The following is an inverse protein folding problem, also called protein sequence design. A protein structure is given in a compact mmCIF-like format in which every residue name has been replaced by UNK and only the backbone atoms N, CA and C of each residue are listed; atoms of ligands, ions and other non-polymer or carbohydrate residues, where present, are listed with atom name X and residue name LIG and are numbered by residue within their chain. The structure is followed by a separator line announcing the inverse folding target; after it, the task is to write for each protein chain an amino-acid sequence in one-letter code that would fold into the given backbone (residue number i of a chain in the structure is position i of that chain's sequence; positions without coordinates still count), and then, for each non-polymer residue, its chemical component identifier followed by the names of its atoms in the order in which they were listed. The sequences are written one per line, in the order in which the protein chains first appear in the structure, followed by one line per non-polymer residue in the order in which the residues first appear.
data_IF_580545241523
#
_entry.id   IF_580545241523
#
_cell.length_a   1.000
_cell.length_b   1.000
_cell.length_c   1.000
_cell.angle_alpha   90.00
_cell.angle_beta   90.00
_cell.angle_gamma   90.00
#
_symmetry.space_group_name_H-M   'P 1'
#
loop_
_entity.id
_entity.type
_entity.pdbx_description
1 polymer ?
#
# COMPACT_ATOMS: atom_id res chain seq x y z
N UNK A 1 13.13 13.53 -13.07
CA UNK A 1 12.58 12.26 -14.10
C UNK A 1 11.99 11.18 -13.19
N UNK A 2 10.85 10.60 -13.49
CA UNK A 2 9.98 9.75 -12.97
C UNK A 2 10.80 8.36 -12.54
N UNK A 3 11.30 8.29 -11.21
CA UNK A 3 12.29 7.11 -10.66
C UNK A 3 11.63 6.19 -10.70
N UNK A 4 10.14 6.25 -11.44
CA UNK A 4 9.27 4.88 -11.09
C UNK A 4 9.98 3.84 -12.28
N UNK A 5 10.23 4.22 -13.39
CA UNK A 5 10.26 3.32 -14.61
C UNK A 5 11.72 3.12 -15.03
N UNK A 6 11.63 2.16 -15.87
CA UNK A 6 13.09 1.80 -16.80
C UNK A 6 12.20 1.36 -17.89
N UNK A 7 13.47 1.43 -19.46
CA UNK A 7 13.04 0.88 -20.17
C UNK A 7 13.87 0.13 -20.45
N UNK A 8 13.34 -1.16 -20.75
CA UNK A 8 13.90 -2.37 -21.34
C UNK A 8 13.68 -2.92 -22.23
N UNK A 9 14.52 -3.68 -23.50
CA UNK A 9 14.57 -4.28 -24.36
C UNK A 9 13.98 -5.45 -24.46
N UNK A 10 12.90 -6.05 -24.84
CA UNK A 10 12.06 -6.93 -24.57
C UNK A 10 11.91 -7.43 -25.93
N UNK A 11 12.01 -9.07 -26.08
CA UNK A 11 11.24 -9.99 -27.16
C UNK A 11 10.19 -9.89 -27.12
N UNK A 12 9.04 -9.15 -28.22
CA UNK A 12 7.58 -9.86 -28.49
C UNK A 12 7.66 -10.79 -29.50
N UNK A 13 7.08 -11.58 -28.33
CA UNK A 13 6.62 -13.33 -29.87
C UNK A 13 5.36 -13.28 -30.67
N UNK A 14 5.00 -12.79 -32.03
CA UNK A 14 3.91 -13.12 -32.05
C UNK A 14 3.59 -14.61 -33.67
N UNK A 15 2.62 -14.46 -34.37
CA UNK A 15 2.15 -15.48 -35.20
C UNK A 15 3.43 -15.14 -36.48
N UNK A 16 3.79 -13.59 -36.50
CA UNK A 16 4.29 -13.15 -37.68
C UNK A 16 6.11 -12.96 -36.95
N UNK A 17 6.31 -14.13 -36.00
CA UNK A 17 7.97 -14.20 -35.38
C UNK A 17 8.31 -13.13 -34.15
N UNK A 18 9.25 -12.94 -34.12
CA UNK A 18 10.34 -11.99 -32.95
C UNK A 18 10.30 -10.77 -33.26
N UNK A 19 9.93 -9.87 -32.49
CA UNK A 19 10.61 -8.30 -32.61
C UNK A 19 11.24 -7.99 -30.97
N UNK A 20 12.14 -7.34 -31.45
CA UNK A 20 12.99 -6.12 -29.92
C UNK A 20 12.43 -5.00 -30.14
N UNK A 21 11.60 -4.88 -29.20
CA UNK A 21 11.15 -3.44 -28.83
C UNK A 21 11.20 -3.34 -26.93
N UNK A 22 11.76 -1.74 -27.40
CA UNK A 22 11.58 -1.57 -25.85
C UNK A 22 10.23 -0.98 -25.38
N UNK A 23 10.09 -1.82 -24.47
CA UNK A 23 8.86 -1.71 -23.23
C UNK A 23 9.40 -0.58 -22.04
N UNK A 24 8.40 0.29 -21.61
CA UNK A 24 8.09 0.63 -19.98
C UNK A 24 7.88 -0.30 -18.81
N UNK A 25 8.59 -0.51 -18.03
CA UNK A 25 8.20 -1.69 -16.72
C UNK A 25 8.59 -0.27 -15.11
N UNK A 26 7.48 -0.87 -14.43
CA UNK A 26 7.66 0.06 -13.53
C UNK A 26 8.83 -1.11 -12.48
N UNK A 27 9.90 -0.18 -12.06
CA UNK A 27 10.50 -0.54 -10.55
C UNK A 27 10.07 -0.71 -9.22
N UNK A 28 10.57 -2.13 -9.42
CA UNK A 28 11.02 -2.51 -7.66
C UNK A 28 12.17 -2.41 -7.05
N UNK A 29 12.19 -1.45 -5.95
CA UNK A 29 13.75 -1.40 -5.43
C UNK A 29 13.20 -1.54 -3.89
N UNK A 30 14.24 -2.19 -2.87
CA UNK A 30 14.63 -2.18 -1.73
C UNK A 30 13.83 -1.05 -1.15
N UNK A 31 13.25 -0.68 0.06
CA UNK A 31 13.47 0.54 0.80
C UNK A 31 13.07 -0.04 2.43
N UNK A 32 14.34 0.69 3.09
CA UNK A 32 14.07 0.67 4.47
C UNK A 32 13.54 1.22 5.28
N UNK A 33 13.03 1.19 6.33
CA UNK A 33 11.53 1.29 6.89
C UNK A 33 12.20 1.63 8.52
N UNK A 34 12.65 2.76 8.91
CA UNK A 34 13.03 3.05 10.05
C UNK A 34 12.20 4.27 11.23
N UNK A 35 12.62 3.32 12.41
CA UNK A 35 11.76 3.98 13.44
C UNK A 35 12.78 4.26 14.72
N UNK A 36 12.09 4.79 15.66
CA UNK A 36 13.30 5.29 16.65
C UNK A 36 13.20 4.09 17.26
N UNK A 37 14.23 3.40 17.99
CA UNK A 37 14.74 2.71 19.58
C UNK A 37 14.55 2.96 20.54
N UNK A 38 14.45 2.20 21.59
CA UNK A 38 13.78 2.59 22.97
C UNK A 38 15.20 3.39 23.40
N UNK A 39 16.57 3.60 23.17
CA UNK A 39 17.54 4.97 23.06
C UNK A 39 17.50 5.61 22.41
N UNK A 40 16.34 5.78 21.56
CA UNK A 40 15.87 7.23 20.73
C UNK A 40 17.27 7.65 19.76
N UNK A 41 17.21 5.49 18.89
CA UNK A 41 18.10 6.13 18.01
C UNK A 41 17.17 5.56 16.59
N UNK A 42 17.25 5.72 15.19
CA UNK A 42 16.98 5.27 14.21
C UNK A 42 17.72 3.82 13.86
N UNK A 43 16.54 2.86 13.38
CA UNK A 43 17.15 1.42 13.47
C UNK A 43 16.04 1.16 12.46
N UNK A 44 16.43 0.35 11.72
CA UNK A 44 15.64 -0.34 10.50
C UNK A 44 14.68 -1.49 10.99
N UNK A 45 13.26 -0.93 11.07
CA UNK A 45 12.53 -2.29 11.32
C UNK A 45 12.01 -3.24 10.72
N UNK A 46 11.92 -2.62 9.36
CA UNK A 46 11.87 -3.85 8.08
C UNK A 46 11.93 -3.50 6.67
N UNK A 47 12.49 -3.72 5.70
CA UNK A 47 12.58 -3.75 4.49
C UNK A 47 11.55 -4.29 3.43
N UNK A 48 10.83 -3.19 2.73
CA UNK A 48 9.93 -3.39 1.75
C UNK A 48 10.59 -3.47 0.05
N UNK A 49 10.11 -4.73 -0.80
CA UNK A 49 10.41 -4.30 -2.11
C UNK A 49 9.40 -3.27 -2.84
N UNK A 50 8.71 -2.52 -2.94
CA UNK A 50 8.11 -1.45 -3.40
C UNK A 50 8.65 -0.42 -4.73
N UNK A 51 7.49 0.03 -5.41
CA UNK A 51 7.35 1.27 -6.60
C UNK A 51 8.18 2.15 -5.82
N UNK A 52 9.07 2.50 -6.06
CA UNK A 52 9.55 4.49 -5.81
C UNK A 52 9.01 5.63 -5.68
N UNK A 53 7.44 5.45 -5.79
CA UNK A 53 6.74 6.49 -5.50
C UNK A 53 5.77 6.68 -4.18
N UNK A 54 5.32 7.52 -3.39
CA UNK A 54 4.67 7.35 -2.50
C UNK A 54 4.89 7.07 -1.12
N UNK A 55 6.23 7.32 -0.70
CA UNK A 55 7.23 6.28 0.37
C UNK A 55 7.18 6.87 1.57
N UNK A 56 7.03 7.61 1.51
CA UNK A 56 6.30 8.70 2.88
C UNK A 56 5.09 7.76 3.76
N UNK A 57 4.18 7.56 2.65
CA UNK A 57 3.08 7.09 2.58
C UNK A 57 3.00 6.07 2.96
N UNK A 58 3.50 4.90 2.11
CA UNK A 58 4.32 3.94 2.44
C UNK A 58 4.45 3.52 3.78
N UNK A 59 5.17 4.03 4.24
CA UNK A 59 5.96 4.11 5.68
C UNK A 59 4.65 4.07 6.49
N UNK A 60 3.88 5.47 6.54
CA UNK A 60 2.82 5.64 7.23
C UNK A 60 1.75 4.99 7.69
N UNK A 61 1.67 3.90 5.80
CA UNK A 61 0.29 3.38 6.14
C UNK A 61 0.46 1.54 6.60
N UNK A 62 2.20 1.38 6.13
CA UNK A 62 2.78 0.64 6.92
C UNK A 62 2.68 0.39 8.42
N UNK A 63 2.73 1.24 9.30
CA UNK A 63 2.89 1.43 10.49
C UNK A 63 1.53 1.42 11.43
N UNK A 64 0.93 2.00 10.60
CA UNK A 64 -0.90 1.66 10.56
C UNK A 64 -1.87 0.64 10.45
N UNK A 65 -1.26 -0.17 9.33
CA UNK A 65 -1.83 -1.36 9.34
C UNK A 65 -1.13 -2.75 9.77
N UNK A 66 0.26 -2.00 10.25
CA UNK A 66 1.04 -3.57 10.94
C UNK A 66 0.45 -3.38 12.55
N UNK A 67 0.11 -2.37 13.22
CA UNK A 67 -0.56 -1.77 14.31
C UNK A 67 0.67 -1.68 14.79
N UNK A 68 2.19 -1.21 14.09
CA UNK A 68 2.67 -0.68 15.26
C UNK A 68 2.41 1.03 16.07
N UNK A 69 1.66 1.24 15.45
CA UNK A 69 1.19 2.44 16.01
C UNK A 69 -0.43 2.53 16.11
N UNK A 70 -0.95 2.69 17.35
CA UNK A 70 -2.59 2.43 17.90
C UNK A 70 -3.26 3.93 17.66
N UNK A 71 -2.29 4.80 16.94
CA UNK A 71 -3.75 5.84 16.53
C UNK A 71 -3.51 6.52 15.19
N UNK A 72 -4.00 7.49 14.68
CA UNK A 72 -4.05 8.26 13.84
C UNK A 72 -2.72 9.37 14.08
N UNK A 73 -1.71 9.11 13.84
CA UNK A 73 -0.35 9.51 14.30
C UNK A 73 -0.34 10.96 13.34
N UNK A 74 0.28 12.45 13.91
CA UNK A 74 1.07 12.91 13.47
C UNK A 74 1.77 12.62 12.90
N UNK A 75 2.27 11.77 11.95
CA UNK A 75 3.21 10.75 10.87
C UNK A 75 4.28 11.63 10.45
N UNK A 76 5.45 12.13 11.89
CA UNK A 76 6.38 12.87 10.57
C UNK A 76 7.55 12.17 10.24
N UNK A 77 7.24 11.40 8.73
CA UNK A 77 8.12 10.88 8.44
C UNK A 77 8.86 11.75 7.40
N UNK A 78 10.44 11.42 7.13
CA UNK A 78 11.25 11.73 6.02
C UNK A 78 12.23 10.98 5.04
N UNK A 79 11.76 10.82 4.00
CA UNK A 79 12.25 10.01 3.36
C UNK A 79 13.87 10.56 3.02
N UNK A 80 14.82 9.55 2.18
CA UNK A 80 16.10 10.06 2.30
C UNK A 80 16.25 9.06 1.62
N UNK A 81 16.98 9.74 -0.13
CA UNK A 81 17.85 8.70 -0.85
C UNK A 81 19.32 9.04 -1.10
N UNK A 82 19.86 8.11 -0.90
CA UNK A 82 20.97 8.04 -1.28
C UNK A 82 21.63 7.16 -1.86
N UNK A 83 23.44 6.92 -1.96
CA UNK A 83 23.76 6.06 -2.66
C UNK A 83 23.85 4.53 -2.04
N UNK A 84 22.91 4.26 -0.98
CA UNK A 84 22.77 3.08 -0.69
C UNK A 84 21.05 2.78 -0.54
N UNK A 85 20.73 3.61 -1.24
CA UNK A 85 19.29 3.31 -1.36
C UNK A 85 17.57 4.51 -0.76
N UNK A 86 16.81 3.62 -0.83
CA UNK A 86 15.62 4.44 -0.48
C UNK A 86 15.47 4.21 0.88
N UNK A 87 15.13 5.31 2.10
CA UNK A 87 15.46 5.31 3.28
C UNK A 87 14.29 6.36 3.82
N UNK A 88 12.71 5.63 4.55
CA UNK A 88 12.10 6.30 5.34
C UNK A 88 12.11 6.30 6.44
N UNK A 89 12.34 7.73 7.29
CA UNK A 89 12.47 7.53 8.68
C UNK A 89 10.85 8.10 9.30
N UNK A 90 10.84 7.85 10.43
CA UNK A 90 9.31 7.64 11.42
C UNK A 90 10.05 8.36 12.70
N UNK A 91 9.91 9.70 13.25
CA UNK A 91 10.17 10.42 14.18
C UNK A 91 9.21 9.80 16.28
N UNK A 92 9.37 7.99 15.81
CA UNK A 92 8.42 8.14 16.78
C UNK A 92 8.87 6.57 17.16
N UNK A 93 8.53 5.73 17.87
CA UNK A 93 8.87 4.27 18.61
C UNK A 93 7.93 3.00 18.28
N UNK A 94 7.89 2.66 17.62
CA UNK A 94 7.51 1.04 17.13
C UNK A 94 6.58 0.22 18.44
N UNK A 95 5.43 -0.01 18.54
CA UNK A 95 5.15 -0.84 20.05
C UNK A 95 5.36 -2.10 20.06
N UNK A 96 5.58 -2.82 18.91
CA UNK A 96 6.15 -4.39 18.86
C UNK A 96 7.17 -4.79 18.30
N UNK A 97 7.83 -5.58 18.63
CA UNK A 97 9.55 -5.57 18.29
C UNK A 97 9.57 -5.86 16.48
N UNK A 98 10.10 -5.42 15.97
CA UNK A 98 10.68 -5.35 14.56
C UNK A 98 11.18 -6.15 13.83
N UNK A 99 10.37 -6.74 12.56
CA UNK A 99 10.41 -7.76 12.01
C UNK A 99 12.27 -7.42 11.42
N UNK A 100 13.12 -8.26 11.67
CA UNK A 100 14.41 -8.01 10.86
C UNK A 100 14.33 -8.94 9.12
N UNK A 101 13.21 -8.56 8.64
CA UNK A 101 13.09 -9.64 7.48
C UNK A 101 12.36 -8.87 6.35
N UNK A 102 13.07 -8.95 4.99
CA UNK A 102 12.74 -8.13 3.79
C UNK A 102 11.22 -8.83 3.28
N UNK A 103 9.95 -8.32 3.38
CA UNK A 103 9.25 -8.70 3.25
C UNK A 103 8.95 -8.52 2.29
N UNK A 104 8.99 -9.82 0.97
CA UNK A 104 8.33 -10.03 -0.22
C UNK A 104 6.88 -9.52 -1.03
N UNK A 105 6.92 -8.84 -1.50
CA UNK A 105 5.43 -8.24 -1.85
C UNK A 105 4.19 -9.25 -2.42
N UNK A 106 4.41 -10.30 -1.77
CA UNK A 106 3.66 -11.72 -2.79
C UNK A 106 3.28 -12.16 -1.32
N UNK A 107 3.64 -12.20 -0.16
CA UNK A 107 3.00 -12.90 1.03
C UNK A 107 3.55 -12.30 2.49
N UNK A 108 2.89 -11.36 2.55
CA UNK A 108 2.81 -10.66 4.07
C UNK A 108 2.33 -12.01 5.15
N UNK A 109 1.31 -12.45 4.76
CA UNK A 109 0.91 -13.50 6.00
C UNK A 109 1.90 -14.83 6.37
N UNK A 110 2.44 -15.20 5.14
CA UNK A 110 3.61 -16.18 5.34
C UNK A 110 4.15 -16.16 7.58
N UNK A 111 4.37 -14.45 7.59
CA UNK A 111 5.59 -13.97 8.52
C UNK A 111 4.65 -13.76 9.75
N UNK A 112 3.35 -14.07 9.96
CA UNK A 112 3.01 -13.49 11.24
C UNK A 112 2.82 -14.79 11.95
N UNK A 113 2.59 -13.86 13.66
CA UNK A 113 2.96 -15.25 14.74
C UNK A 113 2.04 -15.84 15.27
N UNK A 114 0.81 -14.88 14.81
CA UNK A 114 -0.49 -15.10 15.34
C UNK A 114 -1.73 -15.33 14.57
N UNK A 115 -1.76 -16.34 13.29
CA UNK A 115 -3.00 -16.08 12.79
C UNK A 115 -3.98 -16.59 13.45
N UNK A 116 -4.27 -17.33 14.30
CA UNK A 116 -5.19 -17.88 14.91
C UNK A 116 -5.57 -16.55 15.52
N UNK A 117 -5.43 -15.96 16.21
CA UNK A 117 -6.20 -14.70 16.81
C UNK A 117 -7.12 -13.86 16.53
N UNK A 118 -7.15 -13.65 15.04
CA UNK A 118 -7.62 -13.08 13.48
C UNK A 118 -9.23 -13.45 13.91
N UNK A 119 -9.16 -14.91 13.85
CA UNK A 119 -10.84 -15.63 14.24
C UNK A 119 -12.20 -14.55 14.60
N UNK A 120 -11.69 -14.51 15.66
CA UNK A 120 -12.29 -14.64 16.90
C UNK A 120 -13.16 -12.83 17.37
N UNK A 121 -13.10 -11.67 16.61
CA UNK A 121 -13.76 -10.48 16.31
C UNK A 121 -14.79 -10.27 15.23
N UNK A 122 -16.01 -10.14 14.71
CA UNK A 122 -16.69 -9.94 14.15
C UNK A 122 -16.33 -8.51 13.58
N UNK A 123 -16.35 -8.22 12.04
CA UNK A 123 -15.88 -6.96 11.54
C UNK A 123 -17.61 -6.56 11.79
N UNK A 124 -17.47 -4.81 12.71
CA UNK A 124 -19.00 -4.20 12.37
C UNK A 124 -18.60 -3.77 11.22
N UNK A 125 -19.99 -4.11 9.98
CA UNK A 125 -20.06 -3.46 9.03
C UNK A 125 -20.97 -1.78 9.02
N UNK A 126 -20.37 -1.12 8.71
CA UNK A 126 -21.10 0.35 8.50
C UNK A 126 -22.58 -0.26 7.33
N UNK A 127 -23.69 -0.07 7.81
CA UNK A 127 -24.96 0.00 7.56
C UNK A 127 -25.09 0.74 6.14
N UNK A 128 -24.21 1.87 5.85
CA UNK A 128 -24.08 2.76 4.94
C UNK A 128 -23.94 1.99 3.56
N UNK A 129 -23.24 0.73 3.73
CA UNK A 129 -22.88 -0.01 3.03
C UNK A 129 -23.11 -1.03 1.98
N UNK A 130 -24.14 -1.67 3.04
CA UNK A 130 -25.12 -2.39 2.78
C UNK A 130 -25.75 -2.32 1.58
N UNK A 131 -26.53 -1.33 1.01
CA UNK A 131 -26.78 -1.18 -0.35
C UNK A 131 -26.11 -0.39 -1.71
N UNK A 132 -24.99 -0.52 -1.73
CA UNK A 132 -24.49 0.05 -2.87
C UNK A 132 -24.46 -0.89 -4.38
N UNK A 133 -25.03 0.38 -5.07
CA UNK A 133 -25.13 -0.08 -6.05
C UNK A 133 -24.11 -0.66 -7.53
N UNK A 134 -24.29 -1.36 -8.15
CA UNK A 134 -23.67 -2.01 -8.79
C UNK A 134 -22.66 -1.20 -9.85
N UNK A 135 -23.80 -0.39 -10.90
CA UNK A 135 -23.50 0.68 -11.66
C UNK A 135 -22.46 1.85 -11.09
N UNK A 136 -22.99 2.10 -9.51
CA UNK A 136 -21.89 2.97 -9.01
C UNK A 136 -20.31 2.41 -8.37
N UNK A 137 -20.58 1.30 -8.41
CA UNK A 137 -19.07 0.27 -8.51
C UNK A 137 -18.06 0.06 -8.96
N UNK A 138 -19.04 0.05 -10.44
CA UNK A 138 -18.50 0.36 -11.91
C UNK A 138 -17.84 0.99 -12.53
N UNK A 139 -18.59 2.14 -11.91
CA UNK A 139 -17.59 3.26 -12.22
C UNK A 139 -16.92 3.71 -11.46
N UNK A 140 -16.80 3.39 -10.43
CA UNK A 140 -15.80 4.04 -9.32
C UNK A 140 -14.25 2.90 -9.81
N UNK A 141 -14.56 0.95 -10.43
CA UNK A 141 -13.59 0.68 -10.46
C UNK A 141 -12.68 1.48 -12.12
N UNK A 142 -14.09 1.81 -13.20
CA UNK A 142 -13.72 2.41 -14.27
C UNK A 142 -12.52 3.63 -13.60
N UNK A 143 -12.94 4.58 -12.95
CA UNK A 143 -11.83 5.80 -12.12
C UNK A 143 -10.92 5.67 -11.80
N UNK A 144 -10.74 4.43 -10.94
CA UNK A 144 -9.58 3.84 -10.42
C UNK A 144 -8.23 3.70 -11.69
N UNK A 145 -9.08 3.00 -12.43
CA UNK A 145 -8.53 2.89 -14.07
C UNK A 145 -7.64 3.81 -14.55
N UNK A 146 -8.39 4.73 -14.82
CA UNK A 146 -8.25 6.04 -15.39
C UNK A 146 -7.46 7.04 -14.64
N UNK A 147 -7.41 6.49 -13.36
CA UNK A 147 -6.12 7.24 -11.75
C UNK A 147 -5.23 6.77 -11.83
N UNK A 148 -4.47 4.99 -12.42
CA UNK A 148 -3.43 4.37 -12.32
C UNK A 148 -2.70 4.86 -13.48
N UNK A 149 -1.51 6.05 -13.30
CA UNK A 149 -0.87 6.38 -14.94
C UNK A 149 0.73 5.39 -14.85
N UNK A 150 0.82 4.39 -13.92
CA UNK A 150 1.79 3.47 -13.69
C UNK A 150 1.24 2.14 -14.64
N UNK A 151 0.52 1.52 -14.17
CA UNK A 151 -0.52 0.87 -15.01
C UNK A 151 -0.75 1.40 -16.22
N UNK A 152 -1.45 2.21 -16.67
CA UNK A 152 -1.68 2.58 -17.90
C UNK A 152 -0.19 2.60 -19.10
N UNK A 153 0.87 3.19 -17.84
CA UNK A 153 2.34 3.01 -19.01
C UNK A 153 2.99 1.53 -19.40
N UNK A 154 2.44 0.70 -18.03
CA UNK A 154 3.70 -0.73 -18.22
C UNK A 154 2.09 -1.69 -18.00
N UNK A 155 1.11 -1.56 -17.93
CA UNK A 155 0.60 -3.12 -17.19
C UNK A 155 0.52 -3.56 -15.70
N UNK A 156 1.97 -3.49 -15.41
CA UNK A 156 2.90 -4.20 -14.28
C UNK A 156 2.41 -3.57 -13.05
N UNK A 157 1.53 -2.77 -12.43
CA UNK A 157 1.11 -2.77 -10.84
C UNK A 157 0.08 -3.32 -10.87
N UNK A 158 -0.18 -2.92 -9.20
CA UNK A 158 -1.65 -2.52 -8.42
C UNK A 158 -1.81 -1.29 -7.89
N UNK A 159 -3.85 -0.68 -8.22
CA UNK A 159 -3.96 -0.04 -7.82
C UNK A 159 -5.19 0.01 -6.94
N UNK A 160 -4.97 0.94 -5.65
CA UNK A 160 -5.92 0.78 -4.56
C UNK A 160 -6.40 2.29 -4.65
N UNK A 161 -7.37 2.63 -4.39
CA UNK A 161 -8.07 4.23 -3.75
C UNK A 161 -9.11 3.51 -2.79
N UNK A 162 -9.59 4.69 -1.69
CA UNK A 162 -10.57 4.68 -1.04
C UNK A 162 -12.09 5.57 -1.81
N UNK A 163 -12.94 4.75 -1.48
CA UNK A 163 -14.17 4.95 -2.21
C UNK A 163 -15.41 5.34 -1.20
N UNK A 164 -16.33 6.24 -1.86
CA UNK A 164 -16.70 6.91 -0.46
C UNK A 164 -18.94 6.13 -1.57
N UNK A 165 -19.89 6.74 -0.73
CA UNK A 165 -20.93 6.31 -0.93
C UNK A 165 -21.71 7.28 -2.03
N UNK A 166 -21.18 8.33 -2.03
CA UNK A 166 -21.25 9.19 -2.86
C UNK A 166 -20.79 9.17 -4.77
N UNK A 167 -19.93 7.89 -4.33
CA UNK A 167 -19.41 7.12 -5.90
C UNK A 167 -18.00 8.38 -6.26
N UNK A 168 -17.44 8.85 -5.07
CA UNK A 168 -16.10 9.36 -5.47
C UNK A 168 -14.79 8.76 -4.78
N UNK A 169 -14.23 8.70 -5.24
CA UNK A 169 -12.73 8.13 -5.32
C UNK A 169 -11.51 9.42 -4.74
N UNK A 170 -10.65 8.76 -4.31
CA UNK A 170 -9.97 9.70 -3.59
C UNK A 170 -8.62 8.35 -2.84
N UNK A 171 -7.38 9.50 -2.46
CA UNK A 171 -5.97 8.82 -2.43
C UNK A 171 -5.49 7.49 -3.02
N UNK A 172 -5.61 7.84 -4.13
CA UNK A 172 -5.71 6.65 -5.49
C UNK A 172 -3.64 6.15 -5.55
N UNK A 173 -3.32 5.00 -5.28
CA UNK A 173 -2.09 4.79 -4.70
C UNK A 173 -1.98 3.45 -5.83
N UNK A 174 -0.68 3.02 -6.11
CA UNK A 174 -0.12 2.28 -7.34
C UNK A 174 1.31 1.62 -6.32
N UNK A 175 1.51 0.29 -6.79
CA UNK A 175 2.65 -0.37 -6.27
C UNK A 175 2.69 -1.67 -7.28
N UNK A 176 3.90 -2.46 -7.61
CA UNK A 176 3.63 -3.48 -8.20
C UNK A 176 3.40 -4.70 -7.07
N UNK A 177 3.77 -4.50 -5.70
CA UNK A 177 2.85 -5.04 -4.51
C UNK A 177 2.01 -4.75 -4.60
N UNK A 178 0.76 -5.44 -4.08
CA UNK A 178 -0.82 -5.07 -3.80
C UNK A 178 -0.83 -4.61 -2.51
N UNK A 179 -0.03 -5.34 -1.26
CA UNK A 179 -0.18 -4.86 -0.07
C UNK A 179 0.44 -3.28 -0.07
N UNK A 180 1.25 -2.91 -0.34
CA UNK A 180 2.20 -0.98 -0.79
C UNK A 180 1.04 -0.73 -0.99
N UNK A 181 0.31 -0.70 -2.64
CA UNK A 181 -0.82 0.31 -2.95
C UNK A 181 -1.54 0.01 -1.80
N UNK A 182 -2.15 -0.83 -1.48
CA UNK A 182 -3.07 -0.72 -0.16
C UNK A 182 -1.95 0.20 0.91
N UNK A 183 -1.14 0.33 1.19
CA UNK A 183 -0.40 0.90 2.74
C UNK A 183 -0.29 1.84 2.53
N UNK A 184 -0.03 2.69 0.73
CA UNK A 184 0.45 4.17 -0.08
C UNK A 184 -0.92 4.66 0.32
N UNK A 185 -2.62 4.04 -0.07
CA UNK A 185 -3.57 4.55 0.28
C UNK A 185 -3.98 4.85 1.41
N UNK A 186 -3.43 3.87 2.09
CA UNK A 186 -4.12 4.21 4.20
C UNK A 186 -2.88 5.41 4.85
N UNK A 187 -1.65 5.36 4.19
CA UNK A 187 -0.65 6.66 4.36
C UNK A 187 -1.23 8.04 4.07
N UNK A 188 -1.76 7.88 2.57
CA UNK A 188 -1.88 9.12 1.59
C UNK A 188 -3.36 9.59 2.71
N UNK A 189 -4.63 9.07 3.18
CA UNK A 189 -5.66 9.14 4.22
C UNK A 189 -5.22 9.76 5.60
N UNK A 190 -4.17 9.00 6.32
CA UNK A 190 -3.84 8.97 7.15
C UNK A 190 -3.00 11.00 7.24
N UNK A 191 -2.28 11.05 6.53
CA UNK A 191 -1.19 12.25 6.31
C UNK A 191 -2.04 13.11 5.65
N UNK A 192 -3.22 13.36 5.18
CA UNK A 192 -3.91 14.19 4.99
C UNK A 192 -5.05 14.71 5.56
N UNK A 193 -4.76 13.85 7.00
CA UNK A 193 -6.05 14.19 8.03
C UNK A 193 -7.65 13.54 7.41
N UNK A 194 -7.55 13.11 6.42
CA UNK A 194 -8.74 12.56 5.63
C UNK A 194 -10.13 12.09 6.72
N UNK A 195 -11.27 12.88 6.87
CA UNK A 195 -12.33 12.30 7.71
C UNK A 195 -13.06 11.04 6.75
N UNK A 196 -12.95 11.16 5.32
CA UNK A 196 -13.12 10.05 4.93
C UNK A 196 -12.56 8.33 4.95
N UNK A 197 -11.57 8.21 5.42
CA UNK A 197 -10.73 7.26 6.11
C UNK A 197 -12.06 6.18 6.98
N UNK A 198 -12.57 7.01 7.53
CA UNK A 198 -13.91 6.48 8.71
C UNK A 198 -15.09 6.02 7.81
N UNK A 199 -15.34 6.62 6.52
CA UNK A 199 -16.97 6.35 5.91
C UNK A 199 -16.06 6.34 4.49
N UNK A 200 -15.14 5.24 4.04
CA UNK A 200 -14.89 4.88 2.90
C UNK A 200 -14.71 3.44 2.63
N UNK A 201 -14.51 2.87 1.46
CA UNK A 201 -14.50 1.34 1.09
C UNK A 201 -13.10 1.52 0.73
N UNK A 202 -12.22 -0.15 0.61
CA UNK A 202 -11.17 0.05 0.03
C UNK A 202 -11.14 -0.40 -1.46
N UNK A 203 -11.30 0.34 -2.55
CA UNK A 203 -11.11 -0.34 -3.69
C UNK A 203 -9.81 -0.87 -3.78
N UNK A 204 -9.25 -2.24 -4.59
CA UNK A 204 -8.41 -3.00 -5.04
C UNK A 204 -8.65 -3.28 -6.74
N UNK A 205 -7.58 -3.39 -7.32
CA UNK A 205 -7.22 -3.58 -8.47
C UNK A 205 -7.17 -5.07 -8.60
N UNK A 206 -6.59 -5.31 -7.66
CA UNK A 206 -6.02 -6.76 -7.46
C UNK A 206 -6.91 -7.86 -6.56
N UNK A 207 -6.37 -9.19 -5.94
CA UNK A 207 -7.09 -9.71 -5.08
C UNK A 207 -7.33 -9.36 -3.81
N UNK A 208 -7.58 -9.20 -3.05
CA UNK A 208 -8.01 -9.46 -1.80
C UNK A 208 -7.65 -11.07 -1.15
N UNK A 209 -6.52 -11.49 -0.82
CA UNK A 209 -6.09 -12.67 0.30
C UNK A 209 -6.58 -12.06 0.89
N UNK A 210 -6.38 -13.17 2.32
CA UNK A 210 -6.26 -13.20 3.64
C UNK A 210 -5.61 -12.16 4.15
N UNK A 211 -4.46 -12.03 3.56
CA UNK A 211 -3.57 -10.74 4.35
C UNK A 211 -3.35 -9.56 4.20
N UNK A 212 -4.14 -9.30 2.92
CA UNK A 212 -4.32 -8.20 2.84
C UNK A 212 -5.60 -7.55 3.75
N UNK A 213 -6.85 -8.88 3.77
CA UNK A 213 -7.89 -8.22 4.60
C UNK A 213 -8.06 -7.93 6.11
N UNK A 214 -6.44 -9.19 6.39
CA UNK A 214 -6.41 -9.00 7.84
C UNK A 214 -5.37 -8.08 8.96
N UNK A 215 -4.74 -7.51 7.22
CA UNK A 215 -3.67 -6.23 7.97
C UNK A 215 -4.44 -5.06 7.57
N UNK A 216 -5.33 -4.76 6.96
CA UNK A 216 -5.65 -3.31 6.29
C UNK A 216 -7.19 -3.26 6.92
N UNK A 217 -7.82 -4.50 7.44
CA UNK A 217 -9.23 -4.14 7.88
C UNK A 217 -9.03 -4.61 9.60
N UNK A 218 -8.36 -5.08 9.61
CA UNK A 218 -8.11 -4.56 10.98
C UNK A 218 -7.57 -3.27 11.39
N UNK A 219 -6.63 -2.87 10.94
CA UNK A 219 -6.42 -1.03 10.75
C UNK A 219 -8.06 -0.56 11.29
N UNK A 220 -9.20 -1.13 10.27
CA UNK A 220 -10.29 -0.31 10.45
C UNK A 220 -11.05 -0.60 11.88
N UNK A 221 -10.85 -1.44 12.54
CA UNK A 221 -11.85 -2.25 14.12
C UNK A 221 -11.53 -1.05 15.22
N UNK A 222 -10.54 -0.34 15.36
CA UNK A 222 -10.19 0.91 16.22
C UNK A 222 -11.18 1.95 16.07
N UNK A 223 -11.92 2.13 15.17
CA UNK A 223 -12.92 3.60 15.20
C UNK A 223 -14.12 3.06 15.52
N UNK A 224 -14.39 2.83 17.07
CA UNK A 224 -15.31 2.98 17.94
C UNK A 224 -15.42 4.14 18.64
#
# INVERSE_FOLDING_TARGET
MNDAYTELPLMRLSDNGATIQKETVVKEVAVELHALNKQGHFEVYTTLLATPTDLIELHAGHLYSEGYIDHKPTVDCIQIQDNSGFQVLYDGCVTIEPRQRIVTSSCGACNHPNLTVARDKPIKHDSRFSEIDLPLLTNALELLTHSMPLFQQSGGCHGTALFSVDGSIDHVSEDIGRHNAVDKTIGKAILSKSTMFEHSMLLLSGRCGWAVSYTHLRAHETVV
#
